data_IF_104378410241
#
_entry.id   IF_104378410241
#
_cell.length_a   1.000
_cell.length_b   1.000
_cell.length_c   1.000
_cell.angle_alpha   90.00
_cell.angle_beta   90.00
_cell.angle_gamma   90.00
#
_symmetry.space_group_name_H-M   'P 1'
#
loop_
_entity.id
_entity.type
_entity.pdbx_description
1 polymer ?
#
# COMPACT_ATOMS: atom_id res chain seq x y z
N UNK A 1 25.35 7.55 -5.38
CA UNK A 1 25.75 6.71 -3.99
C UNK A 1 25.36 8.22 -3.33
N UNK A 2 24.31 8.51 -2.83
CA UNK A 2 24.18 9.48 -2.12
C UNK A 2 23.91 9.41 -0.43
N UNK A 3 24.80 9.38 0.72
CA UNK A 3 24.97 8.99 1.80
C UNK A 3 23.24 9.44 2.90
N UNK A 4 22.31 8.61 2.79
CA UNK A 4 21.40 9.09 3.82
C UNK A 4 21.73 8.91 5.02
N UNK A 5 22.54 9.91 5.82
CA UNK A 5 22.69 9.86 7.04
C UNK A 5 23.19 11.33 7.51
N UNK A 6 22.30 12.25 8.08
CA UNK A 6 22.60 13.21 8.79
C UNK A 6 21.91 13.92 8.94
N UNK A 7 20.40 13.84 9.60
CA UNK A 7 19.85 15.41 10.28
C UNK A 7 21.52 15.56 11.48
N UNK A 8 21.93 16.59 10.59
CA UNK A 8 23.26 17.46 11.36
C UNK A 8 22.75 17.95 12.42
N UNK A 9 23.09 17.17 14.07
CA UNK A 9 23.27 17.72 14.87
C UNK A 9 24.19 18.42 15.30
N UNK A 10 24.37 19.41 15.76
CA UNK A 10 25.32 20.31 16.08
C UNK A 10 26.11 19.58 16.88
N UNK A 11 27.41 19.19 17.43
CA UNK A 11 28.13 18.71 18.26
C UNK A 11 28.86 20.06 19.35
N UNK A 12 27.91 20.19 20.14
CA UNK A 12 28.18 21.28 21.33
C UNK A 12 26.98 21.10 22.24
N UNK A 13 27.15 19.93 23.23
CA UNK A 13 26.64 20.50 24.27
C UNK A 13 27.17 18.95 25.28
N UNK A 14 28.21 18.92 26.05
CA UNK A 14 28.26 18.42 27.03
C UNK A 14 27.11 18.26 28.30
N UNK A 15 26.33 17.07 28.45
CA UNK A 15 25.86 16.34 29.33
C UNK A 15 23.84 16.29 28.66
N UNK A 16 23.88 16.28 27.85
CA UNK A 16 22.45 16.33 27.10
C UNK A 16 21.82 15.18 27.32
N UNK A 17 20.88 14.55 28.44
CA UNK A 17 19.83 13.67 28.29
C UNK A 17 18.86 13.77 27.32
N UNK A 18 18.00 12.71 26.61
CA UNK A 18 17.21 12.84 25.23
C UNK A 18 15.92 14.02 25.70
N UNK A 19 15.26 14.50 24.77
CA UNK A 19 14.20 15.06 25.07
C UNK A 19 13.38 14.43 25.53
N UNK A 20 12.30 14.81 26.31
CA UNK A 20 11.28 14.13 26.83
C UNK A 20 10.03 13.88 25.66
N UNK A 21 10.20 14.51 24.65
CA UNK A 21 9.81 13.87 23.37
C UNK A 21 10.24 12.92 22.21
N UNK A 22 11.88 13.01 22.51
CA UNK A 22 12.40 11.79 22.14
C UNK A 22 11.91 10.56 22.76
N UNK A 23 11.69 10.57 24.17
CA UNK A 23 11.95 9.59 25.04
C UNK A 23 10.28 9.11 24.87
N UNK A 24 9.55 9.95 24.61
CA UNK A 24 8.00 9.33 24.55
C UNK A 24 8.04 8.62 23.30
N UNK A 25 8.76 9.15 21.77
CA UNK A 25 8.70 8.71 20.49
C UNK A 25 9.16 7.41 20.80
N UNK A 26 10.39 7.02 21.38
CA UNK A 26 11.16 5.62 21.60
C UNK A 26 10.00 4.98 22.21
N UNK A 27 9.70 5.56 23.18
CA UNK A 27 8.55 4.43 23.70
C UNK A 27 7.58 3.79 22.87
N UNK A 28 6.94 5.05 22.33
CA UNK A 28 6.07 4.59 21.33
C UNK A 28 6.37 3.40 19.91
N UNK A 29 7.74 3.55 19.66
CA UNK A 29 8.31 2.98 18.57
C UNK A 29 8.58 1.39 19.54
N UNK A 30 8.73 0.92 20.88
CA UNK A 30 9.11 -0.06 21.33
C UNK A 30 7.84 -0.91 21.26
N UNK A 31 6.59 -0.03 21.89
CA UNK A 31 5.57 -0.59 21.89
C UNK A 31 4.80 -1.42 20.42
N UNK A 32 4.84 -0.26 19.43
CA UNK A 32 4.60 -1.03 18.17
C UNK A 32 5.33 -2.31 17.80
N UNK A 33 7.10 -2.20 17.98
CA UNK A 33 7.56 -3.34 17.65
C UNK A 33 7.85 -4.49 18.88
N UNK A 34 6.97 -4.19 19.94
CA UNK A 34 6.42 -5.49 20.47
C UNK A 34 5.29 -6.16 20.21
N UNK A 35 4.16 -5.05 19.23
CA UNK A 35 2.67 -5.40 18.81
C UNK A 35 2.85 -5.77 17.47
N UNK A 36 3.55 -5.75 16.85
CA UNK A 36 3.45 -5.74 15.19
C UNK A 36 4.44 -6.70 14.59
N UNK A 37 4.16 -7.08 13.48
CA UNK A 37 5.33 -7.60 12.77
C UNK A 37 4.46 -8.25 11.38
N UNK A 38 5.56 -8.32 10.59
CA UNK A 38 5.48 -8.65 8.84
C UNK A 38 5.70 -10.45 8.89
N UNK A 39 4.49 -10.41 8.02
CA UNK A 39 4.39 -12.10 7.52
C UNK A 39 5.43 -12.36 6.53
N UNK A 40 6.41 -13.53 6.31
CA UNK A 40 6.72 -13.82 4.84
C UNK A 40 5.71 -14.50 4.13
N UNK A 41 4.85 -13.77 3.10
CA UNK A 41 4.31 -15.35 2.89
C UNK A 41 4.56 -16.35 1.96
N UNK A 42 6.19 -16.30 1.47
CA UNK A 42 6.46 -17.94 1.16
C UNK A 42 6.28 -18.90 2.20
N UNK A 43 6.94 -18.59 3.68
CA UNK A 43 7.30 -19.41 4.84
C UNK A 43 6.04 -18.82 5.94
N UNK A 44 5.09 -18.78 5.92
CA UNK A 44 4.01 -17.66 6.52
C UNK A 44 4.05 -19.08 8.35
N UNK A 45 4.55 -17.85 9.32
CA UNK A 45 4.29 -18.88 10.78
C UNK A 45 3.44 -17.35 11.18
N UNK A 46 2.38 -18.45 11.87
CA UNK A 46 1.77 -17.56 12.57
C UNK A 46 0.97 -18.43 14.14
N UNK A 47 1.74 -18.86 14.60
CA UNK A 47 1.65 -19.22 16.44
C UNK A 47 1.82 -18.20 16.98
N UNK A 48 2.82 -16.70 16.67
CA UNK A 48 2.55 -15.53 17.37
C UNK A 48 1.40 -14.33 17.15
N UNK A 49 0.66 -14.56 16.21
CA UNK A 49 -0.33 -14.00 15.38
C UNK A 49 -1.60 -13.94 16.18
N UNK A 50 -2.31 -13.09 16.60
CA UNK A 50 -3.38 -12.82 17.56
C UNK A 50 -4.45 -12.40 16.40
N UNK A 51 -4.14 -10.95 15.58
CA UNK A 51 -4.80 -10.27 14.75
C UNK A 51 -4.43 -10.45 13.33
N UNK A 52 -5.06 -10.70 11.92
CA UNK A 52 -4.24 -10.37 10.83
C UNK A 52 -4.79 -9.21 10.19
N UNK A 53 -3.91 -8.52 9.15
CA UNK A 53 -4.58 -7.47 8.56
C UNK A 53 -3.92 -7.38 7.18
N UNK A 54 -5.00 -7.75 6.25
CA UNK A 54 -4.59 -8.62 5.08
C UNK A 54 -3.91 -9.80 4.99
N UNK A 55 -3.81 -10.89 5.80
CA UNK A 55 -3.23 -12.00 5.35
C UNK A 55 -3.77 -12.45 4.37
N UNK A 56 -3.34 -12.56 3.27
CA UNK A 56 -4.03 -13.25 1.86
C UNK A 56 -3.64 -14.72 1.63
N UNK A 57 -2.07 -15.40 2.94
CA UNK A 57 -2.10 -16.63 2.62
C UNK A 57 -2.64 -17.55 3.20
N UNK A 58 -2.46 -18.55 2.87
CA UNK A 58 -3.60 -20.00 3.33
C UNK A 58 -3.38 -20.39 4.74
N UNK A 59 -3.87 -20.77 5.50
CA UNK A 59 -3.86 -21.31 6.93
C UNK A 59 -3.20 -20.23 8.22
N UNK A 60 -3.92 -19.55 8.06
CA UNK A 60 -4.39 -18.34 9.29
C UNK A 60 -5.92 -18.42 9.42
N UNK A 61 -5.84 -19.01 10.37
CA UNK A 61 -7.66 -19.23 10.88
C UNK A 61 -7.57 -18.46 12.17
N UNK A 62 -6.99 -17.04 12.24
CA UNK A 62 -7.64 -15.84 13.33
C UNK A 62 -8.50 -15.11 12.30
N UNK A 63 -9.03 -13.53 13.34
CA UNK A 63 -9.30 -12.28 13.21
C UNK A 63 -8.24 -11.69 11.76
N UNK A 64 -9.36 -11.65 10.78
CA UNK A 64 -8.60 -10.96 9.78
C UNK A 64 -9.44 -9.76 9.21
N UNK A 65 -8.99 -8.55 9.12
CA UNK A 65 -9.28 -7.41 8.53
C UNK A 65 -8.94 -7.60 6.90
N UNK A 66 -9.24 -7.64 6.17
CA UNK A 66 -9.28 -8.60 5.22
C UNK A 66 -10.62 -8.41 3.58
N UNK A 67 -10.53 -7.70 2.63
CA UNK A 67 -11.39 -7.54 1.68
C UNK A 67 -10.97 -8.20 0.13
N UNK A 68 -9.79 -8.94 -0.02
CA UNK A 68 -9.22 -9.61 -0.52
C UNK A 68 -9.70 -11.21 -0.82
N UNK A 69 -11.01 -11.26 0.13
CA UNK A 69 -11.51 -12.41 0.23
C UNK A 69 -12.68 -12.61 -0.73
N UNK A 70 -13.06 -13.69 -1.18
CA UNK A 70 -13.82 -14.08 -2.69
C UNK A 70 -15.20 -13.34 -2.82
N UNK A 71 -14.89 -12.46 -3.72
CA UNK A 71 -16.25 -11.25 -3.73
C UNK A 71 -15.52 -10.24 -4.98
N UNK A 72 -16.31 -8.95 -4.73
CA UNK A 72 -16.03 -7.60 -5.93
C UNK A 72 -15.12 -6.97 -4.47
N UNK A 73 -13.85 -7.00 -4.29
CA UNK A 73 -12.90 -6.49 -3.79
C UNK A 73 -13.50 -4.86 -3.53
N UNK A 74 -13.83 -4.30 -4.75
CA UNK A 74 -14.53 -2.54 -4.72
C UNK A 74 -15.36 -2.46 -3.61
N UNK A 75 -16.69 -3.10 -3.83
CA UNK A 75 -17.25 -3.09 -2.40
C UNK A 75 -17.38 -3.62 -1.16
N UNK A 76 -16.45 -4.39 -1.01
CA UNK A 76 -15.83 -4.79 0.22
C UNK A 76 -15.08 -3.80 1.30
N UNK A 77 -15.70 -3.25 2.00
CA UNK A 77 -14.75 -2.26 2.86
C UNK A 77 -12.80 -2.87 3.29
N UNK A 78 -12.49 -1.41 2.95
CA UNK A 78 -10.83 -1.92 2.86
C UNK A 78 -10.51 -2.14 4.45
N UNK A 79 -9.12 -2.50 4.88
CA UNK A 79 -8.84 -3.56 5.90
C UNK A 79 -8.78 -1.96 7.31
N UNK A 80 -8.05 -0.90 6.17
CA UNK A 80 -8.33 0.73 7.25
C UNK A 80 -9.46 0.85 7.74
N UNK A 81 -10.62 1.20 6.66
CA UNK A 81 -11.88 0.84 6.59
C UNK A 81 -12.85 0.10 8.20
N UNK A 82 -12.49 -1.33 7.82
CA UNK A 82 -13.33 -2.44 8.63
C UNK A 82 -12.01 -1.87 9.93
N UNK A 83 -10.86 -1.63 10.39
CA UNK A 83 -10.34 -1.19 11.75
C UNK A 83 -11.33 -0.03 12.32
N UNK A 84 -11.70 0.77 11.15
CA UNK A 84 -12.24 2.04 12.13
C UNK A 84 -13.89 1.88 12.94
N UNK A 85 -14.51 0.51 12.00
CA UNK A 85 -15.94 0.08 12.75
C UNK A 85 -15.71 -1.25 13.24
N UNK A 86 -14.16 -1.90 13.69
CA UNK A 86 -13.57 -3.02 14.45
C UNK A 86 -14.19 -3.08 15.85
N UNK A 87 -15.07 -4.28 16.79
CA UNK A 87 -15.73 -3.87 17.75
C UNK A 87 -14.55 -4.31 18.60
N UNK A 88 -13.50 -3.12 18.93
CA UNK A 88 -12.03 -3.62 19.68
C UNK A 88 -12.72 -5.08 21.01
N UNK A 89 -13.35 -5.22 21.26
CA UNK A 89 -13.45 -6.15 22.29
C UNK A 89 -13.42 -7.53 21.71
N UNK A 90 -13.40 -7.62 20.44
CA UNK A 90 -13.27 -8.97 19.52
C UNK A 90 -11.34 -9.17 19.69
N UNK A 91 -10.95 -8.31 19.69
CA UNK A 91 -9.31 -8.02 19.71
C UNK A 91 -9.31 -9.07 20.92
N UNK A 92 -8.44 -10.23 20.75
CA UNK A 92 -7.61 -11.25 21.47
C UNK A 92 -7.04 -10.93 22.43
N UNK A 93 -6.83 -11.17 23.57
CA UNK A 93 -6.55 -10.49 24.82
C UNK A 93 -5.42 -10.75 24.93
N UNK A 94 -4.53 -11.77 24.47
CA UNK A 94 -3.23 -11.73 23.95
C UNK A 94 -2.30 -10.74 22.85
N UNK A 95 -3.66 -10.29 21.97
CA UNK A 95 -2.56 -8.70 21.59
C UNK A 95 -2.85 -7.86 22.44
N UNK A 96 -3.73 -7.43 23.29
CA UNK A 96 -3.87 -6.50 23.66
C UNK A 96 -2.46 -6.38 25.19
N UNK A 97 -2.20 -7.49 25.55
CA UNK A 97 -1.17 -7.78 26.64
C UNK A 97 0.02 -8.04 26.11
N UNK A 98 0.32 -7.85 24.70
CA UNK A 98 1.59 -8.02 23.82
C UNK A 98 2.30 -9.25 23.67
N UNK A 99 1.71 -10.09 24.34
CA UNK A 99 1.66 -12.09 23.76
C UNK A 99 1.85 -12.20 22.36
N UNK A 100 0.95 -11.84 22.07
CA UNK A 100 0.56 -12.37 20.45
C UNK A 100 0.37 -10.58 19.66
N UNK A 101 0.85 -10.97 18.81
CA UNK A 101 0.72 -9.53 17.29
C UNK A 101 -0.16 -9.89 16.48
N UNK A 102 0.01 -8.31 16.31
CA UNK A 102 -1.28 -7.78 14.81
C UNK A 102 -0.15 -8.03 13.58
N UNK A 103 -0.96 -8.69 12.71
CA UNK A 103 0.51 -9.22 11.57
C UNK A 103 -0.32 -8.42 9.99
N UNK A 104 0.61 -8.33 9.39
CA UNK A 104 0.22 -8.44 7.99
C UNK A 104 1.22 -9.05 6.82
N UNK A 105 0.61 -9.06 6.02
CA UNK A 105 1.80 -9.54 4.49
C UNK A 105 1.92 -8.61 3.32
N UNK A 106 1.05 -7.38 3.99
CA UNK A 106 1.39 -6.33 3.12
C UNK A 106 2.11 -5.09 3.31
N UNK A 107 2.52 -4.68 3.12
CA UNK A 107 3.42 -3.49 3.21
C UNK A 107 2.79 -1.99 2.65
N UNK A 108 1.70 -2.15 3.08
CA UNK A 108 1.16 -0.73 2.22
C UNK A 108 0.15 -0.05 2.94
N UNK A 109 -0.28 1.32 2.76
CA UNK A 109 -0.78 2.56 3.52
C UNK A 109 -2.29 1.94 3.83
N UNK A 110 -2.95 0.99 3.43
CA UNK A 110 -4.44 0.19 3.59
C UNK A 110 -3.75 -0.47 4.86
N UNK A 111 -3.16 -1.48 5.05
CA UNK A 111 -2.82 -2.54 6.15
C UNK A 111 -1.96 -1.94 7.59
N UNK A 112 -1.28 -1.02 6.51
CA UNK A 112 -0.35 -0.15 8.25
C UNK A 112 -1.45 0.69 8.62
N UNK A 113 -2.31 1.18 8.20
CA UNK A 113 -3.17 2.45 8.04
C UNK A 113 -4.40 1.80 8.99
N UNK A 114 -4.55 0.27 8.72
CA UNK A 114 -5.83 -0.45 9.94
C UNK A 114 -5.08 -1.05 11.01
N UNK A 115 -3.65 -1.35 11.09
CA UNK A 115 -3.01 -1.46 12.39
C UNK A 115 -3.12 -0.05 13.12
N UNK A 116 -2.82 1.16 12.63
CA UNK A 116 -2.28 2.47 13.13
C UNK A 116 -3.77 2.99 13.76
N UNK A 117 -4.94 2.49 13.08
CA UNK A 117 -6.05 3.06 13.29
C UNK A 117 -6.45 2.00 14.67
N UNK A 118 -6.49 0.74 14.75
CA UNK A 118 -6.97 -0.25 16.06
C UNK A 118 -5.86 0.52 17.04
N UNK A 119 -4.57 0.90 17.15
CA UNK A 119 -3.79 1.18 18.12
C UNK A 119 -4.45 2.39 18.48
N UNK A 120 -4.92 3.24 17.63
CA UNK A 120 -5.41 4.72 17.95
C UNK A 120 -6.53 4.55 19.11
N UNK A 121 -7.48 3.79 18.36
CA UNK A 121 -8.94 2.89 18.92
C UNK A 121 -8.72 2.42 20.33
N UNK A 122 -7.66 1.64 20.68
CA UNK A 122 -7.20 0.73 21.76
C UNK A 122 -6.30 2.41 22.93
N UNK A 123 -5.65 3.23 22.63
CA UNK A 123 -5.21 4.27 23.00
C UNK A 123 -6.21 5.03 23.77
N UNK A 124 -7.54 5.23 23.32
CA UNK A 124 -8.27 5.53 23.39
C UNK A 124 -9.15 5.57 24.23
N UNK A 125 -9.37 3.98 24.11
CA UNK A 125 -10.23 3.47 25.43
C UNK A 125 -9.43 3.85 27.08
N UNK A 126 -8.22 3.53 26.69
CA UNK A 126 -7.47 3.79 28.17
C UNK A 126 -7.50 5.06 28.42
N UNK A 127 -7.27 5.82 27.17
CA UNK A 127 -7.04 7.55 27.65
C UNK A 127 -8.82 7.61 28.13
N UNK A 128 -9.92 7.12 27.70
CA UNK A 128 -11.59 7.31 28.55
C UNK A 128 -11.39 6.73 29.76
N UNK A 129 -11.04 5.86 30.50
CA UNK A 129 -10.59 5.26 31.46
C UNK A 129 -9.54 6.14 32.67
N UNK A 130 -8.70 6.81 32.34
CA UNK A 130 -8.26 7.82 32.63
C UNK A 130 -8.29 9.13 32.91
N UNK A 131 -9.33 9.96 32.04
CA UNK A 131 -10.15 10.69 31.86
C UNK A 131 -9.01 11.65 31.31
N UNK A 132 -8.39 11.01 30.34
CA UNK A 132 -7.75 12.18 29.06
C UNK A 132 -7.85 12.32 28.02
N UNK A 133 -7.40 13.34 27.00
CA UNK A 133 -7.96 13.77 25.78
C UNK A 133 -7.89 12.18 25.05
N UNK A 134 -9.05 12.13 24.07
CA UNK A 134 -8.69 10.99 23.21
C UNK A 134 -8.12 11.35 21.52
N UNK A 135 -7.28 11.01 21.34
CA UNK A 135 -6.77 11.33 19.81
C UNK A 135 -8.18 11.38 19.04
N UNK A 136 -7.90 12.24 18.32
CA UNK A 136 -9.26 12.26 17.15
C UNK A 136 -8.77 12.04 15.80
N UNK A 137 -9.41 10.22 15.16
CA UNK A 137 -8.70 9.81 14.17
C UNK A 137 -9.65 10.79 12.74
N UNK A 138 -8.70 11.54 11.67
CA UNK A 138 -8.94 11.79 10.37
C UNK A 138 -9.88 10.53 9.41
N UNK A 139 -11.43 10.62 10.06
CA UNK A 139 -12.53 9.83 9.31
C UNK A 139 -11.98 9.55 7.59
N UNK A 140 -12.17 10.96 6.87
CA UNK A 140 -12.06 10.98 5.89
C UNK A 140 -10.85 10.79 5.09
N UNK A 141 -9.51 10.69 5.61
CA UNK A 141 -8.16 10.31 5.15
C UNK A 141 -8.69 8.99 5.50
N UNK A 142 -9.15 7.93 6.16
CA UNK A 142 -8.98 6.95 6.33
C UNK A 142 -10.41 6.41 5.24
N UNK A 143 -11.16 7.45 5.13
CA UNK A 143 -11.91 6.53 4.19
C UNK A 143 -11.59 6.64 2.68
N UNK A 144 -10.57 7.89 2.65
CA UNK A 144 -9.93 8.08 1.49
C UNK A 144 -8.44 7.17 1.06
N UNK A 145 -7.93 6.37 2.24
CA UNK A 145 -6.85 5.57 1.99
C UNK A 145 -7.46 4.07 1.82
N UNK A 146 -8.69 3.53 2.18
CA UNK A 146 -9.54 2.73 1.77
C UNK A 146 -9.89 2.74 0.32
N UNK A 147 -10.46 4.01 0.08
CA UNK A 147 -11.40 3.87 -1.24
C UNK A 147 -10.12 3.94 -2.39
N UNK A 148 -8.67 4.65 -2.16
CA UNK A 148 -7.73 4.37 -2.74
C UNK A 148 -7.38 2.62 -2.96
N UNK A 149 -7.45 2.20 -2.49
CA UNK A 149 -6.68 0.81 -2.31
C UNK A 149 -7.62 -0.14 -2.84
N UNK A 150 -8.96 0.16 -2.49
CA UNK A 150 -10.38 -0.47 -3.21
C UNK A 150 -10.38 -0.41 -4.87
N UNK A 151 -10.14 0.91 -5.53
CA UNK A 151 -10.18 1.06 -6.51
C UNK A 151 -9.18 1.30 -7.51
N UNK A 152 -7.52 1.56 -6.97
CA UNK A 152 -6.68 1.74 -7.44
C UNK A 152 -6.34 3.07 -7.96
N UNK A 153 -5.30 3.83 -8.00
CA UNK A 153 -4.97 5.26 -8.24
C UNK A 153 -5.68 5.67 -9.43
N UNK A 154 -5.50 5.11 -10.53
CA UNK A 154 -6.58 5.53 -11.52
C UNK A 154 -7.99 5.95 -11.48
N UNK A 155 -8.65 4.97 -10.71
CA UNK A 155 -10.15 5.31 -10.48
C UNK A 155 -10.40 6.44 -9.80
N UNK A 156 -9.07 6.40 -8.59
CA UNK A 156 -10.09 7.34 -7.24
C UNK A 156 -9.48 8.60 -7.71
N UNK A 157 -8.19 8.91 -8.45
CA UNK A 157 -8.07 9.83 -9.63
C UNK A 157 -9.23 10.71 -9.71
N UNK A 158 -10.05 10.25 -10.56
CA UNK A 158 -11.52 10.50 -11.72
C UNK A 158 -12.79 10.31 -10.51
N UNK A 159 -12.55 9.41 -9.95
CA UNK A 159 -13.86 9.00 -8.88
C UNK A 159 -14.37 9.61 -7.87
N UNK A 160 -12.72 9.87 -6.91
CA UNK A 160 -12.64 9.65 -5.56
C UNK A 160 -13.03 10.81 -5.01
N UNK A 161 -13.29 11.84 -6.13
CA UNK A 161 -13.92 13.07 -5.25
C UNK A 161 -15.76 13.19 -5.31
N UNK A 162 -16.20 12.48 -5.66
CA UNK A 162 -17.72 11.94 -6.24
C UNK A 162 -18.36 10.86 -4.68
N UNK A 163 -17.20 10.38 -4.80
CA UNK A 163 -16.93 8.73 -4.19
C UNK A 163 -17.23 9.18 -2.30
N UNK A 164 -16.38 10.29 -2.52
CA UNK A 164 -16.24 10.73 -0.67
C UNK A 164 -17.00 12.08 -0.45
N UNK A 165 -17.81 12.82 -2.01
CA UNK A 165 -18.50 13.73 -1.36
C UNK A 165 -18.01 15.06 -0.75
N UNK A 166 -16.33 15.48 -1.46
CA UNK A 166 -15.87 16.41 -0.76
C UNK A 166 -15.49 17.32 -2.81
N UNK A 167 -15.25 18.48 -2.18
CA UNK A 167 -14.92 20.02 -3.46
C UNK A 167 -13.70 19.73 -3.72
N UNK A 168 -13.03 20.39 -4.99
CA UNK A 168 -11.95 20.27 -5.43
C UNK A 168 -10.62 20.42 -4.40
N UNK A 169 -11.20 21.24 -3.71
CA UNK A 169 -9.52 21.70 -2.76
C UNK A 169 -9.94 20.69 -1.69
N UNK A 170 -10.56 19.92 -1.08
CA UNK A 170 -10.38 19.03 0.27
C UNK A 170 -10.25 17.85 -0.38
N UNK A 171 -10.37 17.54 -2.05
CA UNK A 171 -10.10 16.72 -2.24
C UNK A 171 -8.54 16.33 -3.14
N UNK A 172 -8.20 17.71 -3.50
CA UNK A 172 -6.38 17.50 -3.63
C UNK A 172 -5.91 17.38 -2.24
N UNK A 173 -6.24 18.14 -1.23
CA UNK A 173 -5.49 18.16 0.14
C UNK A 173 -5.59 17.03 0.36
N UNK A 174 -6.70 16.09 0.64
CA UNK A 174 -6.44 14.44 0.75
C UNK A 174 -6.12 13.49 0.03
N UNK A 175 -5.97 13.51 -1.07
CA UNK A 175 -5.03 13.13 -2.23
C UNK A 175 -3.87 13.28 -2.18
N UNK A 176 -3.60 14.32 -1.82
CA UNK A 176 -1.84 14.57 -1.39
C UNK A 176 -1.36 14.13 -0.29
N UNK A 177 -2.52 13.47 1.51
CA UNK A 177 -2.08 13.07 1.64
C UNK A 177 -2.06 11.30 1.61
N UNK A 178 -3.09 10.58 1.09
CA UNK A 178 -2.50 9.08 0.41
C UNK A 178 -1.22 9.33 -0.22
N UNK A 179 -1.17 10.05 -1.23
CA UNK A 179 0.39 9.66 -1.79
C UNK A 179 1.20 10.03 -0.59
N UNK A 180 1.16 10.77 0.57
CA UNK A 180 2.27 11.20 1.57
C UNK A 180 2.40 9.76 1.97
N UNK A 181 1.28 9.24 2.41
CA UNK A 181 0.67 7.63 2.95
C UNK A 181 1.80 7.04 2.36
N UNK A 182 1.21 6.61 1.07
CA UNK A 182 1.35 5.78 0.18
C UNK A 182 3.21 5.75 -0.26
N UNK A 183 3.66 6.72 -0.32
CA UNK A 183 4.87 6.81 -0.62
C UNK A 183 6.06 6.68 0.69
N UNK A 184 5.60 7.29 1.68
CA UNK A 184 6.55 6.98 3.17
C UNK A 184 6.19 5.04 3.09
N UNK A 185 5.35 4.72 3.66
CA UNK A 185 4.80 3.04 3.88
C UNK A 185 5.73 2.65 2.67
N UNK A 186 5.66 1.96 1.48
CA UNK A 186 5.47 1.59 0.11
C UNK A 186 6.68 1.97 -0.13
N UNK A 187 7.34 3.37 -0.91
CA UNK A 187 8.62 3.60 -1.09
C UNK A 187 10.02 3.24 -0.07
N UNK A 188 9.37 4.37 0.64
CA UNK A 188 10.15 4.59 1.70
C UNK A 188 10.79 3.59 2.73
N UNK A 189 12.35 2.96 2.41
CA UNK A 189 13.27 2.05 3.21
C UNK A 189 13.35 2.62 4.71
N UNK A 190 12.24 2.46 5.52
CA UNK A 190 11.85 2.80 7.14
C UNK A 190 11.50 1.31 7.67
N UNK A 191 12.26 1.12 8.82
CA UNK A 191 11.24 0.50 9.51
C UNK A 191 10.19 -0.23 9.58
N UNK A 192 9.54 -1.27 10.14
CA UNK A 192 8.21 -1.37 10.50
C UNK A 192 7.74 -0.38 11.24
N UNK A 193 7.73 -0.52 12.21
CA UNK A 193 7.97 0.42 13.88
C UNK A 193 7.69 1.92 13.28
N UNK A 194 8.65 2.13 12.64
CA UNK A 194 8.74 3.74 12.02
C UNK A 194 7.49 3.71 10.62
N UNK A 195 7.01 2.95 10.22
CA UNK A 195 5.87 3.17 8.82
C UNK A 195 4.51 3.28 9.84
N UNK A 196 4.47 2.28 10.73
CA UNK A 196 3.44 2.38 11.54
C UNK A 196 3.07 3.80 12.32
N UNK A 197 3.83 4.08 13.38
CA UNK A 197 4.35 5.39 13.88
C UNK A 197 3.83 6.63 12.76
N UNK A 198 4.10 6.48 11.71
CA UNK A 198 3.84 7.53 10.78
C UNK A 198 2.39 7.98 10.87
N UNK A 199 2.10 6.25 10.24
CA UNK A 199 0.95 6.12 10.11
C UNK A 199 -0.64 6.71 10.98
N UNK A 200 0.19 6.50 12.15
CA UNK A 200 -0.84 6.74 13.72
C UNK A 200 -0.71 8.53 13.54
N UNK A 201 0.54 8.86 13.84
CA UNK A 201 0.94 10.55 13.50
C UNK A 201 -0.33 11.54 12.10
N UNK A 202 0.13 10.41 11.06
CA UNK A 202 -0.43 11.07 10.08
C UNK A 202 -2.56 11.21 9.94
N UNK A 203 -2.60 9.86 10.62
CA UNK A 203 -4.36 9.97 10.84
C UNK A 203 -4.65 10.87 11.76
N UNK A 204 -4.14 11.29 12.71
CA UNK A 204 -4.28 12.38 14.14
C UNK A 204 -3.94 13.55 13.76
N UNK A 205 -3.29 14.14 12.65
CA UNK A 205 -3.48 15.35 11.91
C UNK A 205 -2.33 15.94 12.51
N UNK A 206 -1.28 15.34 13.70
CA UNK A 206 0.13 15.59 14.35
C UNK A 206 1.34 15.63 13.16
N UNK A 207 1.26 15.52 12.24
CA UNK A 207 2.56 15.71 11.10
C UNK A 207 2.83 17.21 10.77
N UNK A 208 3.55 17.91 10.79
CA UNK A 208 3.49 19.42 10.43
C UNK A 208 3.26 19.15 8.67
N UNK A 209 2.95 20.79 8.26
CA UNK A 209 2.39 20.97 6.94
C UNK A 209 3.86 20.29 5.89
N UNK A 210 4.85 21.32 6.20
CA UNK A 210 6.35 21.50 6.06
C UNK A 210 6.95 19.91 5.46
N UNK A 211 6.25 19.42 6.88
CA UNK A 211 7.19 17.52 6.82
C UNK A 211 5.98 17.11 5.71
N UNK A 212 4.85 17.23 5.70
CA UNK A 212 4.01 16.78 4.51
C UNK A 212 4.64 17.37 3.00
N UNK A 213 4.89 18.65 2.68
CA UNK A 213 4.96 18.99 1.74
C UNK A 213 6.33 18.61 1.15
N UNK A 214 7.34 18.41 2.30
CA UNK A 214 8.82 17.54 1.77
C UNK A 214 8.33 16.19 1.31
N UNK A 215 7.92 15.19 1.89
CA UNK A 215 7.55 14.24 1.92
C UNK A 215 6.84 14.29 -0.16
N UNK A 216 6.04 14.97 -0.17
CA UNK A 216 5.13 15.25 -1.18
C UNK A 216 6.16 15.62 -2.66
N UNK A 217 7.18 16.52 -2.25
CA UNK A 217 7.89 16.80 -3.40
C UNK A 217 8.99 15.59 -3.86
N UNK A 218 9.14 15.20 -2.31
CA UNK A 218 10.00 13.77 -2.30
C UNK A 218 9.71 12.84 -3.88
N UNK A 219 8.45 12.60 -3.29
CA UNK A 219 7.77 11.54 -4.10
C UNK A 219 7.32 11.50 -5.69
N UNK A 220 6.94 13.52 -5.91
CA UNK A 220 7.57 13.89 -7.02
C UNK A 220 8.33 13.72 -8.41
N UNK A 221 9.53 14.26 -7.54
CA UNK A 221 10.89 13.72 -8.14
C UNK A 221 11.22 12.67 -7.89
N UNK A 222 11.16 11.83 -7.51
CA UNK A 222 11.24 10.05 -7.25
C UNK A 222 10.06 9.48 -8.50
N UNK A 223 8.80 10.27 -9.31
CA UNK A 223 7.96 9.50 -9.74
C UNK A 223 8.35 10.38 -11.52
N UNK A 224 8.89 11.29 -11.35
CA UNK A 224 9.93 11.76 -12.90
C UNK A 224 10.50 12.07 -13.45
N UNK A 225 11.81 11.14 -12.18
CA UNK A 225 13.10 10.34 -12.39
C UNK A 225 12.69 8.98 -12.88
N UNK A 226 11.10 8.14 -12.46
CA UNK A 226 10.95 7.23 -12.81
C UNK A 226 9.93 7.07 -14.31
N UNK A 227 9.66 8.08 -14.78
CA UNK A 227 9.22 8.81 -15.62
C UNK A 227 10.01 8.39 -16.85
N UNK A 228 11.18 9.54 -16.73
CA UNK A 228 12.14 9.54 -17.70
C UNK A 228 12.93 8.58 -17.92
N UNK A 229 13.27 7.52 -16.70
CA UNK A 229 13.98 6.30 -17.36
C UNK A 229 13.24 4.85 -18.07
N UNK A 230 11.86 5.25 -17.81
CA UNK A 230 10.95 4.29 -18.60
C UNK A 230 10.50 4.31 -19.92
N UNK A 231 10.76 3.47 -20.54
CA UNK A 231 9.89 3.06 -21.94
C UNK A 231 8.99 2.77 -21.93
N UNK A 232 8.41 4.24 -22.88
CA UNK A 232 6.60 4.02 -22.73
C UNK A 232 6.18 4.01 -24.18
N UNK A 233 5.12 2.58 -24.53
CA UNK A 233 4.63 2.74 -25.66
C UNK A 233 3.19 2.84 -25.71
N UNK A 234 2.60 3.53 -26.52
CA UNK A 234 0.88 3.53 -26.89
C UNK A 234 0.65 2.64 -27.83
N UNK A 235 0.14 1.65 -27.75
CA UNK A 235 -0.71 0.90 -28.25
C UNK A 235 -2.39 1.02 -28.81
N UNK A 236 -2.84 0.05 -29.96
CA UNK A 236 -3.85 0.50 -30.01
C UNK A 236 -4.64 1.77 -29.84
N UNK A 237 -4.27 2.72 -30.42
CA UNK A 237 -5.23 4.23 -31.14
C UNK A 237 -4.87 4.60 -29.12
N UNK A 238 -4.39 4.56 -28.51
CA UNK A 238 -4.00 5.27 -27.38
C UNK A 238 -5.34 4.20 -25.80
N UNK A 239 -5.86 2.98 -26.67
CA UNK A 239 -6.46 2.23 -25.31
C UNK A 239 -5.15 1.61 -24.68
N UNK A 240 -4.37 1.63 -24.89
CA UNK A 240 -3.28 0.80 -24.06
C UNK A 240 -2.06 1.13 -23.57
N UNK A 241 -1.33 1.36 -22.85
CA UNK A 241 -0.05 1.38 -22.85
C UNK A 241 1.11 0.34 -22.26
N UNK A 242 2.05 -0.14 -23.16
CA UNK A 242 3.45 -0.79 -22.84
C UNK A 242 4.30 0.07 -22.17
N UNK A 243 4.50 -0.72 -20.97
CA UNK A 243 5.68 0.46 -20.30
C UNK A 243 6.50 -0.62 -19.36
N UNK A 244 8.13 -0.46 -20.29
CA UNK A 244 9.15 -0.94 -19.11
C UNK A 244 9.54 -0.12 -18.42
N UNK A 245 9.91 -0.88 -17.49
CA UNK A 245 10.14 0.55 -16.10
C UNK A 245 10.75 -1.26 -15.03
N UNK A 246 12.18 -0.42 -14.20
CA UNK A 246 12.30 -0.53 -13.11
C UNK A 246 11.69 -0.10 -11.86
N UNK A 247 10.97 0.73 -12.11
CA UNK A 247 10.54 1.84 -11.46
C UNK A 247 8.92 0.56 -10.09
N UNK A 248 9.34 1.27 -9.06
CA UNK A 248 7.46 0.56 -8.35
C UNK A 248 6.20 1.14 -9.23
N UNK A 249 6.59 2.33 -9.54
CA UNK A 249 5.36 3.17 -9.72
C UNK A 249 4.80 3.13 -11.23
N UNK A 250 5.43 2.13 -11.72
CA UNK A 250 5.20 2.20 -13.23
C UNK A 250 3.69 1.72 -13.93
N UNK A 251 3.00 1.35 -13.05
CA UNK A 251 1.43 1.40 -13.39
C UNK A 251 0.88 2.48 -13.25
N UNK A 252 0.99 3.57 -12.39
CA UNK A 252 0.56 4.82 -11.78
C UNK A 252 1.17 5.56 -13.02
N UNK A 253 2.13 5.56 -14.03
CA UNK A 253 2.97 6.35 -15.03
C UNK A 253 2.16 5.97 -16.02
N UNK A 254 1.92 4.56 -16.16
CA UNK A 254 1.16 4.02 -17.13
C UNK A 254 -0.63 4.40 -17.62
N UNK A 255 -1.18 4.42 -16.24
CA UNK A 255 -2.83 5.22 -16.36
C UNK A 255 -2.68 6.53 -16.51
N UNK A 256 -1.34 7.42 -17.20
CA UNK A 256 -1.51 9.01 -17.47
C UNK A 256 -1.68 8.33 -18.92
N UNK A 257 -1.45 7.63 -19.42
CA UNK A 257 -1.31 7.60 -21.53
C UNK A 257 -2.05 6.67 -21.84
N UNK A 258 -3.09 6.07 -20.87
CA UNK A 258 -4.32 4.65 -21.54
C UNK A 258 -4.83 4.12 -20.23
N UNK A 259 -5.91 3.96 -20.40
CA UNK A 259 -6.79 2.75 -19.30
C UNK A 259 -6.53 1.72 -19.48
N UNK A 260 -5.35 1.24 -20.25
CA UNK A 260 -5.18 -0.29 -20.35
C UNK A 260 -3.20 -0.22 -19.87
N UNK A 261 -2.73 -0.81 -19.17
CA UNK A 261 -1.60 -0.65 -19.10
C UNK A 261 -0.99 -2.25 -18.57
N UNK A 262 0.17 -1.90 -19.52
CA UNK A 262 1.25 -3.49 -19.21
C UNK A 262 2.88 -2.70 -18.90
N UNK A 263 2.39 -2.89 -17.40
CA UNK A 263 4.21 -2.76 -17.04
C UNK A 263 4.77 -4.16 -16.98
N UNK A 264 6.04 -3.89 -17.37
CA UNK A 264 6.96 -4.82 -17.59
C UNK A 264 8.53 -4.38 -16.92
N UNK A 265 8.41 -5.27 -15.77
CA UNK A 265 10.06 -4.98 -14.87
C UNK A 265 10.86 -6.14 -15.57
N UNK A 266 12.26 -5.77 -16.00
CA UNK A 266 13.04 -6.65 -16.66
C UNK A 266 13.62 -7.18 -15.44
N UNK A 267 13.82 -6.37 -14.21
CA UNK A 267 14.62 -6.76 -13.36
C UNK A 267 13.74 -6.64 -12.01
N UNK A 268 13.01 -7.18 -11.93
CA UNK A 268 11.79 -7.37 -10.71
C UNK A 268 12.87 -7.72 -9.36
N UNK A 269 13.21 -7.41 -8.63
CA UNK A 269 14.24 -7.66 -6.97
C UNK A 269 12.76 -8.19 -6.09
N UNK A 270 12.83 -9.54 -6.31
CA UNK A 270 11.97 -10.07 -5.10
C UNK A 270 12.36 -9.90 -3.57
N UNK A 271 12.09 -10.21 -2.60
CA UNK A 271 11.62 -9.92 -1.10
C UNK A 271 13.10 -10.79 -0.69
N UNK A 272 13.71 -12.12 -1.88
CA UNK A 272 15.21 -13.11 -1.32
C UNK A 272 15.83 -12.60 -2.05
N UNK A 273 16.22 -11.40 -2.85
CA UNK A 273 16.84 -10.87 -3.36
C UNK A 273 16.95 -10.86 -4.85
N UNK A 274 16.37 -12.20 -5.23
CA UNK A 274 16.67 -12.92 -6.88
C UNK A 274 16.11 -12.02 -7.54
N UNK A 275 16.40 -11.76 -9.04
CA UNK A 275 16.05 -10.72 -9.90
C UNK A 275 14.94 -11.38 -11.21
N UNK A 276 13.77 -11.63 -11.48
CA UNK A 276 13.41 -12.00 -12.76
C UNK A 276 12.30 -10.73 -13.44
N UNK A 277 12.04 -11.14 -14.59
CA UNK A 277 11.36 -10.35 -15.10
C UNK A 277 9.60 -10.48 -14.27
N UNK A 278 9.02 -9.41 -14.93
CA UNK A 278 7.82 -9.55 -13.79
C UNK A 278 7.17 -8.05 -14.86
N UNK A 279 5.96 -8.93 -15.27
CA UNK A 279 4.56 -8.61 -15.57
C UNK A 279 3.37 -8.13 -14.71
N UNK A 280 2.96 -6.63 -14.99
CA UNK A 280 1.49 -6.54 -14.20
C UNK A 280 0.82 -6.14 -15.62
N UNK A 281 -0.61 -6.36 -15.14
CA UNK A 281 -1.18 -5.87 -16.47
C UNK A 281 -2.71 -5.64 -16.28
N UNK A 282 -3.49 -4.43 -15.66
CA UNK A 282 -4.52 -4.03 -15.13
C UNK A 282 -5.41 -3.02 -16.06
N UNK A 283 -6.32 -2.70 -15.78
CA UNK A 283 -7.62 -1.79 -16.38
C UNK A 283 -7.65 -0.97 -15.33
N UNK A 284 -7.90 0.53 -15.73
CA UNK A 284 -8.43 1.53 -14.97
C UNK A 284 -9.49 1.19 -14.17
N UNK A 285 -10.25 0.68 -14.52
CA UNK A 285 -11.62 0.18 -14.24
C UNK A 285 -12.63 -0.58 -14.56
N UNK A 286 -13.17 -1.79 -14.02
CA UNK A 286 -14.60 -2.51 -14.79
C UNK A 286 -15.17 -2.31 -15.34
N UNK A 287 -15.32 -0.79 -16.14
CA UNK A 287 -15.82 -0.90 -17.10
C UNK A 287 -15.04 -0.50 -18.61
N UNK A 288 -13.90 -0.48 -18.42
CA UNK A 288 -13.21 -0.44 -19.46
C UNK A 288 -13.22 -1.69 -20.44
N UNK A 289 -13.20 -1.72 -21.35
CA UNK A 289 -13.92 -3.19 -22.29
C UNK A 289 -12.59 -3.38 -22.19
N UNK A 290 -12.09 -4.15 -21.46
CA UNK A 290 -10.66 -5.03 -22.04
C UNK A 290 -10.74 -6.75 -21.72
N UNK A 291 -11.21 -7.67 -22.11
CA UNK A 291 -11.03 -9.31 -21.86
C UNK A 291 -9.80 -9.62 -21.26
N UNK A 292 -9.61 -9.01 -19.48
CA UNK A 292 -8.83 -9.71 -18.52
C UNK A 292 -8.46 -10.85 -18.30
N UNK A 293 -10.05 -11.51 -18.16
CA UNK A 293 -10.15 -12.79 -17.87
C UNK A 293 -9.92 -13.86 -18.74
N UNK A 294 -10.39 -13.49 -20.32
CA UNK A 294 -9.82 -14.10 -21.36
C UNK A 294 -8.19 -14.51 -21.77
N UNK A 295 -7.71 -13.01 -21.58
CA UNK A 295 -6.58 -12.80 -21.23
C UNK A 295 -5.43 -14.01 -20.66
N UNK A 296 -6.14 -13.54 -18.99
CA UNK A 296 -5.32 -14.64 -18.01
C UNK A 296 -5.70 -16.11 -18.24
N UNK A 297 -6.84 -16.42 -18.63
CA UNK A 297 -7.44 -17.70 -19.46
C UNK A 297 -6.45 -18.64 -20.79
N UNK A 298 -5.76 -17.85 -21.86
CA UNK A 298 -4.43 -17.55 -22.40
C UNK A 298 -3.47 -17.70 -21.77
N UNK A 299 -2.89 -17.39 -20.64
CA UNK A 299 -1.22 -16.91 -20.16
C UNK A 299 -1.47 -18.43 -19.43
N UNK A 300 -2.39 -18.33 -18.57
CA UNK A 300 -2.75 -19.56 -17.51
C UNK A 300 -2.36 -21.20 -18.79
N UNK A 301 -2.63 -21.40 -19.81
CA UNK A 301 -2.37 -22.05 -20.79
C UNK A 301 -0.61 -22.76 -21.13
N UNK A 302 -0.13 -21.58 -21.25
CA UNK A 302 1.61 -21.28 -21.20
C UNK A 302 1.96 -21.46 -19.76
N UNK A 303 1.62 -20.27 -18.79
CA UNK A 303 2.13 -20.98 -17.33
C UNK A 303 0.71 -20.98 -16.90
N UNK A 304 0.63 -22.18 -15.40
CA UNK A 304 -0.82 -22.02 -14.51
C UNK A 304 -0.83 -21.44 -13.75
N UNK A 305 0.70 -20.85 -13.73
CA UNK A 305 0.91 -20.00 -12.41
C UNK A 305 0.60 -18.31 -12.33
N UNK A 306 0.17 -18.31 -13.17
CA UNK A 306 -0.48 -16.67 -13.66
C UNK A 306 -1.42 -16.39 -12.99
N UNK A 307 -1.75 -15.04 -12.19
CA UNK A 307 -2.66 -14.68 -11.46
C UNK A 307 -3.53 -13.39 -11.92
N UNK A 308 -4.40 -12.84 -10.86
CA UNK A 308 -4.77 -11.84 -10.41
C UNK A 308 -6.45 -11.79 -10.14
N UNK A 309 -6.74 -10.86 -9.95
CA UNK A 309 -8.21 -10.50 -9.79
C UNK A 309 -8.88 -9.68 -11.18
N UNK A 310 -10.50 -9.51 -10.92
CA UNK A 310 -10.82 -8.55 -11.87
C UNK A 310 -10.09 -7.40 -12.64
N UNK A 311 -9.73 -6.37 -12.66
CA UNK A 311 -8.94 -5.67 -12.93
C UNK A 311 -7.54 -5.79 -13.14
N UNK A 312 -6.44 -7.39 -12.27
CA UNK A 312 -5.07 -6.79 -12.34
C UNK A 312 -4.56 -8.22 -12.45
N UNK A 313 -3.86 -8.55 -13.25
CA UNK A 313 -3.15 -9.94 -13.64
C UNK A 313 -1.67 -9.74 -13.76
N UNK A 314 -0.82 -10.48 -12.39
CA UNK A 314 0.14 -10.96 -12.81
C UNK A 314 1.04 -11.90 -13.25
N UNK A 315 2.02 -11.87 -13.84
CA UNK A 315 3.35 -12.93 -13.73
C UNK A 315 3.27 -14.21 -12.72
N UNK A 316 3.94 -15.27 -13.59
CA UNK A 316 4.31 -16.44 -11.78
C UNK A 316 5.41 -15.41 -11.12
N UNK A 317 4.99 -15.51 -9.61
CA UNK A 317 5.77 -15.01 -9.03
C UNK A 317 7.03 -15.49 -8.33
N UNK A 318 8.83 -14.94 -8.76
CA UNK A 318 9.60 -15.59 -8.09
C UNK A 318 10.20 -16.36 -9.36
N UNK A 319 9.85 -16.45 -10.84
CA UNK A 319 9.65 -17.56 -12.06
C UNK A 319 10.37 -16.21 -13.16
N UNK A 320 10.02 -16.64 -14.46
CA UNK A 320 10.70 -16.25 -15.35
C UNK A 320 8.97 -16.70 -16.39
N UNK A 321 8.68 -15.55 -16.51
CA UNK A 321 7.07 -15.41 -17.24
C UNK A 321 7.16 -16.16 -18.51
N UNK A 322 8.80 -16.25 -19.11
CA UNK A 322 9.04 -16.87 -20.05
C UNK A 322 8.23 -16.29 -21.86
N UNK A 323 7.71 -15.04 -21.82
CA UNK A 323 7.17 -14.31 -22.45
C UNK A 323 7.68 -13.35 -22.70
N UNK A 324 8.40 -12.69 -24.20
CA UNK A 324 8.98 -11.82 -24.48
C UNK A 324 8.13 -10.57 -24.76
N UNK A 325 8.08 -9.28 -24.39
CA UNK A 325 7.73 -8.16 -24.46
C UNK A 325 6.69 -7.88 -25.68
N UNK A 326 7.74 -7.90 -26.73
CA UNK A 326 7.16 -8.18 -28.53
C UNK A 326 5.85 -9.29 -28.01
N UNK A 327 6.07 -10.09 -27.80
CA UNK A 327 5.67 -11.69 -28.13
C UNK A 327 3.85 -10.90 -26.99
N UNK A 328 3.94 -10.41 -25.66
CA UNK A 328 2.83 -9.85 -24.96
C UNK A 328 2.21 -9.10 -25.71
N UNK A 329 2.91 -8.10 -26.63
CA UNK A 329 1.82 -6.85 -27.02
C UNK A 329 1.89 -7.82 -28.63
N UNK A 330 1.63 -8.85 -28.73
CA UNK A 330 0.92 -9.52 -29.98
C UNK A 330 -0.22 -10.06 -29.35
N UNK A 331 -0.18 -10.80 -27.88
CA UNK A 331 -1.23 -11.80 -27.46
C UNK A 331 -2.11 -10.54 -27.03
N UNK A 332 -1.95 -9.34 -26.25
CA UNK A 332 -2.67 -8.23 -25.53
C UNK A 332 -3.62 -7.66 -26.65
N UNK A 333 -3.15 -7.41 -28.35
CA UNK A 333 -3.79 -7.17 -29.12
C UNK A 333 -5.50 -7.68 -29.69
N UNK A 334 -5.60 -9.00 -29.03
CA UNK A 334 -6.83 -10.26 -29.50
C UNK A 334 -7.59 -9.57 -28.19
N UNK A 335 -7.06 -9.22 -27.17
CA UNK A 335 -8.10 -8.72 -26.27
C UNK A 335 -8.63 -7.60 -25.76
N UNK A 336 -8.28 -6.48 -27.04
CA UNK A 336 -8.24 -5.19 -26.65
C UNK A 336 -9.91 -4.84 -27.36
N UNK A 337 -10.81 -4.22 -26.60
CA UNK A 337 -12.05 -3.97 -27.27
C UNK A 337 -12.89 -4.41 -28.46
N UNK A 338 -13.32 -5.85 -28.24
CA UNK A 338 -13.89 -6.51 -29.07
C UNK A 338 -15.78 -5.67 -28.61
#
# INVERSE_FOLDING_TARGET
MANFNQIQYSPDSTGGGKSPEELEREKELEEIKSKVCLINSREPHYEDIGLGVEITTKGFEGINLDHHKEGDTQETPSAIEQALEFDLNNIPKEVLEGKKKMATVRPDSDAFGAIAVLMLREENEKNKKENKEENVIDEKLVKAIGLLDRMGPGVFKNKGKEALGLNDEEFEKISKLCRVADYTVEIKNLPLEEKVLFMKNLLKGKIFSEEIEKIYEEDRNDLEKARAESKIEIINEGKTVFIKSSAKRSMEIGYEYAPVVIAYNPNFKWPDGHLTPKYSIARYDKYVKFDLKGLLEELRKRNPKWGGLENIIGSPQGEDPEIKPEEMKQIIKKYIFK
#
